data_IF_373563379875
#
_entry.id   IF_373563379875
#
_cell.length_a   1.000
_cell.length_b   1.000
_cell.length_c   1.000
_cell.angle_alpha   90.00
_cell.angle_beta   90.00
_cell.angle_gamma   90.00
#
_symmetry.space_group_name_H-M   'P 1'
#
loop_
_entity.id
_entity.type
_entity.pdbx_description
1 polymer ?
#
# COMPACT_ATOMS: atom_id res chain seq x y z
N UNK A 1 -53.47 -1.80 -2.50
CA UNK A 1 -52.31 -1.26 -2.73
C UNK A 1 -51.40 -1.04 -1.66
N UNK A 2 -50.18 -1.79 -1.20
CA UNK A 2 -49.34 -1.77 -0.20
C UNK A 2 -48.08 -1.50 -0.64
N UNK A 3 -47.70 -0.22 -0.13
CA UNK A 3 -46.52 0.34 -0.92
C UNK A 3 -45.08 -0.27 -0.05
N UNK A 4 -44.39 -0.60 -0.55
CA UNK A 4 -43.14 -0.94 0.68
C UNK A 4 -42.28 0.26 1.03
N UNK A 5 -42.48 0.10 2.22
CA UNK A 5 -41.75 0.97 2.99
C UNK A 5 -40.26 1.00 2.57
N UNK A 6 -39.74 1.88 2.03
CA UNK A 6 -38.09 1.42 1.69
C UNK A 6 -37.04 1.86 2.82
N UNK A 7 -36.66 0.65 3.70
CA UNK A 7 -35.73 0.61 4.64
C UNK A 7 -34.67 1.82 4.34
N UNK A 8 -34.45 3.23 4.55
CA UNK A 8 -33.20 4.08 4.94
C UNK A 8 -32.41 3.35 5.68
N UNK A 9 -30.85 2.59 5.14
CA UNK A 9 -30.26 1.76 5.53
C UNK A 9 -29.72 3.22 6.23
N UNK A 10 -29.41 2.63 8.17
CA UNK A 10 -28.99 3.99 8.64
C UNK A 10 -27.40 4.00 8.21
N UNK A 11 -26.66 5.55 8.69
CA UNK A 11 -25.15 5.43 7.64
C UNK A 11 -24.53 4.34 8.93
N UNK A 12 -23.19 3.34 8.31
CA UNK A 12 -22.56 2.67 9.10
C UNK A 12 -22.12 3.30 10.20
N UNK A 13 -22.38 2.77 11.23
CA UNK A 13 -21.91 3.55 13.08
C UNK A 13 -19.90 3.23 13.17
N UNK A 14 -19.65 4.66 13.29
CA UNK A 14 -18.08 4.31 13.21
C UNK A 14 -17.63 4.14 14.36
N UNK A 15 -17.10 2.57 14.38
CA UNK A 15 -16.53 1.73 15.18
C UNK A 15 -15.46 1.74 15.65
N UNK A 16 -14.45 1.12 17.01
CA UNK A 16 -12.88 1.41 17.11
C UNK A 16 -12.28 0.22 15.82
N UNK A 17 -13.10 -0.45 15.72
CA UNK A 17 -12.96 -1.73 14.79
C UNK A 17 -12.68 -0.72 13.39
N UNK A 18 -13.64 0.12 12.59
CA UNK A 18 -13.01 1.02 11.64
C UNK A 18 -11.18 1.58 12.04
N UNK A 19 -11.86 2.50 12.95
CA UNK A 19 -10.02 3.11 13.45
C UNK A 19 -9.25 1.82 13.03
N UNK A 20 -9.31 0.99 13.71
CA UNK A 20 -8.34 -0.37 13.83
C UNK A 20 -7.77 -0.88 12.42
N UNK A 21 -9.24 -0.85 11.32
CA UNK A 21 -8.90 -1.62 10.00
C UNK A 21 -8.17 -0.51 9.35
N UNK A 22 -8.19 1.08 9.68
CA UNK A 22 -7.68 1.86 8.58
C UNK A 22 -6.13 2.19 9.02
N UNK A 23 -5.77 1.96 9.96
CA UNK A 23 -4.66 1.91 10.85
C UNK A 23 -3.47 0.65 10.24
N UNK A 24 -4.03 -0.63 10.44
CA UNK A 24 -3.74 -1.70 9.79
C UNK A 24 -3.36 -1.31 8.37
N UNK A 25 -4.42 -0.91 7.66
CA UNK A 25 -4.27 -0.84 6.21
C UNK A 25 -3.42 0.07 5.83
N UNK A 26 -3.42 1.18 6.52
CA UNK A 26 -2.11 2.67 6.39
C UNK A 26 -0.57 1.49 6.74
N UNK A 27 -0.25 0.98 7.68
CA UNK A 27 0.66 -0.07 7.98
C UNK A 27 0.99 -0.87 6.27
N UNK A 28 0.31 -1.68 6.20
CA UNK A 28 0.36 -2.44 5.50
C UNK A 28 0.55 -1.64 3.89
N UNK A 29 0.44 -0.38 3.68
CA UNK A 29 0.25 0.68 2.55
C UNK A 29 2.01 0.63 2.36
N UNK A 30 2.51 1.26 3.63
CA UNK A 30 3.67 1.67 4.07
C UNK A 30 4.79 0.89 3.89
N UNK A 31 4.28 -0.38 4.71
CA UNK A 31 5.61 -1.50 5.32
C UNK A 31 5.15 -3.08 4.32
N UNK A 32 4.46 -2.60 3.28
CA UNK A 32 4.83 -4.27 2.33
C UNK A 32 5.60 -4.01 1.64
N UNK A 33 6.78 -4.63 2.02
CA UNK A 33 7.70 -4.67 1.09
C UNK A 33 8.36 -6.26 0.84
N UNK A 34 8.95 -6.41 -0.42
CA UNK A 34 9.35 -7.74 -1.12
C UNK A 34 10.79 -6.89 -1.95
N UNK A 35 11.58 -8.26 -1.39
CA UNK A 35 12.70 -8.10 -2.51
C UNK A 35 12.68 -8.12 -3.59
N UNK A 36 13.72 -7.38 -4.95
CA UNK A 36 13.72 -7.48 -6.25
C UNK A 36 14.01 -8.72 -6.85
N UNK A 37 12.89 -9.16 -7.53
CA UNK A 37 13.12 -10.58 -8.17
C UNK A 37 12.10 -11.71 -7.58
N UNK A 38 11.99 -11.56 -6.25
CA UNK A 38 11.34 -12.64 -5.55
C UNK A 38 9.56 -12.69 -6.34
N UNK A 39 9.31 -11.76 -7.41
CA UNK A 39 8.31 -11.85 -7.79
C UNK A 39 8.33 -11.77 -9.25
N UNK A 40 7.39 -12.35 -10.53
CA UNK A 40 7.56 -12.08 -11.82
C UNK A 40 5.63 -12.21 -12.55
N UNK A 41 5.87 -11.08 -13.02
CA UNK A 41 4.47 -11.24 -13.79
C UNK A 41 4.36 -11.93 -14.75
N UNK A 42 3.13 -12.68 -15.17
CA UNK A 42 3.13 -13.30 -15.89
C UNK A 42 2.09 -12.66 -17.02
N UNK A 43 2.04 -13.23 -18.63
CA UNK A 43 1.56 -12.52 -19.70
C UNK A 43 0.02 -11.97 -19.44
N UNK A 44 -0.63 -13.00 -18.53
CA UNK A 44 -1.73 -12.63 -17.52
C UNK A 44 -1.96 -11.20 -17.13
N UNK A 45 -0.80 -10.50 -16.73
CA UNK A 45 -0.79 -9.53 -15.66
C UNK A 45 -1.05 -9.47 -14.68
N UNK A 46 -1.06 -11.25 -13.92
CA UNK A 46 -0.73 -11.85 -12.74
C UNK A 46 0.49 -11.55 -11.86
N UNK A 47 0.49 -11.15 -10.48
CA UNK A 47 1.71 -11.71 -9.88
C UNK A 47 1.81 -12.76 -9.20
N UNK A 48 2.82 -13.55 -9.84
CA UNK A 48 3.30 -14.99 -8.96
C UNK A 48 4.97 -14.59 -8.53
N UNK A 49 5.08 -15.63 -7.20
CA UNK A 49 6.35 -15.61 -6.60
C UNK A 49 6.91 -16.52 -7.65
N UNK A 50 8.79 -15.96 -8.00
CA UNK A 50 9.23 -16.87 -8.40
C UNK A 50 10.19 -17.87 -7.83
N UNK A 51 9.72 -19.25 -8.44
CA UNK A 51 10.25 -20.53 -7.81
C UNK A 51 11.72 -20.20 -7.60
N UNK A 52 12.57 -19.30 -8.79
CA UNK A 52 13.95 -19.48 -9.28
C UNK A 52 14.89 -18.33 -8.10
N UNK A 53 13.68 -17.55 -7.80
CA UNK A 53 14.53 -16.72 -6.31
C UNK A 53 15.16 -17.25 -5.29
N UNK A 54 16.47 -17.46 -5.29
CA UNK A 54 16.98 -18.29 -4.17
C UNK A 54 17.28 -17.08 -2.45
N UNK A 55 16.84 -16.16 -2.91
CA UNK A 55 17.35 -14.44 -1.75
C UNK A 55 18.25 -13.72 -1.85
N UNK A 56 18.08 -13.01 -1.51
CA UNK A 56 19.27 -11.74 -1.88
C UNK A 56 20.69 -12.33 -1.03
N UNK A 57 21.57 -11.98 -1.75
CA UNK A 57 23.46 -12.16 -0.77
C UNK A 57 23.00 -11.17 0.33
N UNK A 58 24.02 -11.24 1.37
CA UNK A 58 24.00 -10.62 2.55
C UNK A 58 23.95 -8.73 2.57
N UNK A 59 25.29 -8.64 1.07
CA UNK A 59 25.49 -7.53 1.14
C UNK A 59 24.08 -6.70 0.46
N UNK A 60 23.41 -7.57 -0.65
CA UNK A 60 22.58 -6.78 -1.17
C UNK A 60 21.02 -6.84 -0.74
N UNK A 61 21.05 -7.32 0.75
CA UNK A 61 19.91 -7.87 2.09
C UNK A 61 20.26 -6.23 3.08
N UNK A 62 21.30 -5.97 2.65
CA UNK A 62 21.53 -4.53 3.65
C UNK A 62 21.45 -2.72 2.66
N UNK A 63 21.29 -3.63 1.43
CA UNK A 63 20.76 -2.15 0.55
C UNK A 63 19.05 -2.11 0.62
N UNK A 64 18.71 -0.92 0.80
CA UNK A 64 17.32 -0.81 0.61
C UNK A 64 16.93 -0.69 -0.57
N UNK A 65 17.82 -0.41 -1.50
CA UNK A 65 17.19 -0.33 -2.79
C UNK A 65 16.80 -1.36 -3.41
N UNK A 66 17.05 -2.75 -2.73
CA UNK A 66 16.78 -3.75 -3.53
C UNK A 66 15.72 -4.59 -3.18
N UNK A 67 15.03 -3.41 -1.93
CA UNK A 67 13.50 -3.73 -1.66
C UNK A 67 12.67 -3.11 -2.53
N UNK A 68 11.15 -3.05 -2.81
CA UNK A 68 10.28 -2.73 -3.37
C UNK A 68 9.06 -3.10 -2.57
N UNK A 69 8.26 -1.67 -2.88
CA UNK A 69 6.93 -1.93 -2.37
C UNK A 69 5.67 -3.24 -2.82
N UNK A 70 4.99 -3.65 -2.29
CA UNK A 70 4.14 -4.68 -2.99
C UNK A 70 2.81 -4.18 -2.68
N UNK A 71 2.57 -2.83 -3.61
CA UNK A 71 1.30 -2.12 -3.97
C UNK A 71 1.39 -1.43 -4.98
N UNK A 72 -0.17 -1.13 -5.83
CA UNK A 72 -0.06 -0.33 -6.79
C UNK A 72 0.79 1.12 -6.52
N UNK A 73 1.10 1.54 -8.30
CA UNK A 73 2.30 2.31 -8.10
C UNK A 73 0.96 4.09 -7.52
N UNK A 74 1.58 4.68 -7.03
CA UNK A 74 0.98 6.17 -6.39
C UNK A 74 1.32 7.04 -7.43
N UNK A 75 2.59 7.16 -7.95
CA UNK A 75 2.76 8.67 -8.87
C UNK A 75 2.85 8.19 -10.12
N UNK A 76 2.24 8.92 -10.65
CA UNK A 76 1.69 9.16 -12.13
C UNK A 76 3.17 9.15 -12.87
N UNK A 77 4.58 9.62 -12.58
CA UNK A 77 5.53 9.26 -12.94
C UNK A 77 6.08 7.27 -12.90
N UNK A 78 5.70 6.92 -11.74
CA UNK A 78 5.98 5.48 -11.82
C UNK A 78 4.69 4.47 -12.92
N UNK A 79 3.75 5.48 -12.66
CA UNK A 79 2.61 4.60 -13.65
C UNK A 79 3.08 4.24 -14.81
N UNK A 80 3.66 5.38 -15.40
CA UNK A 80 4.07 5.81 -16.89
C UNK A 80 4.75 4.69 -17.25
N UNK A 81 6.02 4.84 -16.33
CA UNK A 81 7.52 3.58 -16.21
C UNK A 81 6.79 2.88 -16.18
N UNK A 82 5.60 1.99 -15.84
CA UNK A 82 4.86 0.67 -15.37
C UNK A 82 4.77 0.48 -16.44
N UNK A 83 4.09 1.83 -17.50
CA UNK A 83 3.57 1.24 -18.54
C UNK A 83 4.24 1.23 -19.78
N UNK A 84 5.34 1.80 -19.89
CA UNK A 84 6.65 1.43 -20.84
C UNK A 84 7.54 0.79 -20.22
N UNK A 85 8.20 0.10 -19.30
CA UNK A 85 8.35 -1.50 -19.73
C UNK A 85 7.66 -2.44 -19.61
N UNK A 86 7.58 -3.48 -20.57
CA UNK A 86 7.12 -4.37 -21.29
C UNK A 86 7.09 -5.45 -19.81
N UNK A 87 7.88 -5.47 -19.15
CA UNK A 87 7.75 -6.47 -17.50
C UNK A 87 6.04 -6.16 -17.05
N UNK A 88 5.14 -6.77 -17.51
CA UNK A 88 4.04 -7.40 -17.34
C UNK A 88 3.66 -6.36 -15.76
N UNK A 89 2.86 -5.50 -15.65
CA UNK A 89 2.52 -4.39 -14.23
C UNK A 89 2.96 -5.22 -13.44
N UNK A 90 3.92 -5.10 -12.71
CA UNK A 90 4.58 -5.31 -11.54
C UNK A 90 4.41 -3.99 -10.47
N UNK A 91 3.50 -4.28 -9.68
CA UNK A 91 2.96 -3.11 -8.83
C UNK A 91 4.16 -2.58 -7.70
N UNK A 92 5.86 -3.14 -8.04
CA UNK A 92 6.65 -3.02 -7.38
C UNK A 92 7.44 -1.59 -7.60
N UNK A 93 6.77 -0.08 -6.52
CA UNK A 93 6.57 0.91 -6.90
C UNK A 93 7.73 1.25 -6.28
N UNK A 94 9.64 1.47 -6.47
CA UNK A 94 10.53 1.70 -5.96
C UNK A 94 11.05 2.85 -5.05
N UNK A 95 9.37 3.96 -4.81
CA UNK A 95 9.68 4.65 -4.11
C UNK A 95 9.59 4.66 -2.39
N UNK A 96 11.29 4.69 -1.92
CA UNK A 96 11.29 5.18 -0.41
C UNK A 96 11.18 6.21 -0.45
N UNK A 97 10.14 7.33 -0.20
CA UNK A 97 10.40 8.46 0.92
C UNK A 97 9.08 7.74 1.49
N UNK A 98 9.70 7.29 2.79
CA UNK A 98 8.67 7.25 4.16
C UNK A 98 8.46 8.66 4.90
N UNK A 99 7.68 9.27 5.11
CA UNK A 99 7.39 10.06 6.03
C UNK A 99 6.67 9.61 6.75
N UNK A 100 6.96 8.58 7.67
CA UNK A 100 6.59 7.72 8.91
C UNK A 100 5.78 8.79 9.73
N UNK A 101 7.00 9.87 10.07
CA UNK A 101 7.18 10.87 11.26
C UNK A 101 6.21 11.91 11.10
N UNK A 102 6.00 12.45 10.01
CA UNK A 102 5.26 13.82 10.25
C UNK A 102 3.66 13.72 9.70
N UNK A 103 3.20 13.11 9.71
CA UNK A 103 1.58 12.60 9.82
C UNK A 103 0.66 12.00 10.61
N UNK A 104 1.62 11.48 11.69
CA UNK A 104 1.31 10.96 12.66
C UNK A 104 1.68 12.16 13.93
N UNK A 105 2.12 13.04 13.72
CA UNK A 105 2.32 13.93 14.97
C UNK A 105 1.50 15.15 14.72
N UNK A 106 0.74 15.90 13.51
CA UNK A 106 0.43 17.03 13.01
C UNK A 106 -1.07 16.87 13.67
N UNK A 107 -1.64 16.18 14.05
CA UNK A 107 -3.12 15.89 14.72
C UNK A 107 -3.56 16.41 15.96
N UNK A 108 -2.32 16.23 16.73
CA UNK A 108 -1.82 16.37 18.67
C UNK A 108 -1.69 18.13 18.63
N UNK A 109 -1.72 18.90 17.68
CA UNK A 109 -1.46 20.09 18.23
C UNK A 109 -2.47 21.33 17.98
N UNK A 110 -3.53 20.98 18.21
CA UNK A 110 -4.67 21.83 17.37
C UNK A 110 -6.09 22.04 18.81
N UNK A 111 -5.88 20.94 19.77
CA UNK A 111 -6.84 20.98 20.99
C UNK A 111 -6.03 21.36 22.07
N UNK A 112 -5.65 23.02 22.13
CA UNK A 112 -5.65 23.38 23.76
C UNK A 112 -6.62 24.83 23.56
N UNK A 113 -7.96 24.14 24.35
CA UNK A 113 -9.09 25.21 25.00
C UNK A 113 -8.33 26.04 25.77
N UNK A 114 -8.57 27.46 24.99
CA UNK A 114 -8.53 28.35 25.96
C UNK A 114 -9.04 28.15 27.53
N UNK A 115 -8.78 28.67 28.36
CA UNK A 115 -9.47 28.90 29.77
C UNK A 115 -9.77 29.87 30.20
#
# INVERSE_FOLDING_TARGET
>A
MQEGEEGKEAPPKFSEAHRLAYIVAAIEYDCGLVPKGAFKATPIRQITPDPSFTGLSHTDASSLANYLHFRAATSEVRKAALHRVRAMNCVLSTTLRIPVCSRIMRRRATKRHPA
#
